data_IF_872440922163
#
_entry.id   IF_872440922163
#
_cell.length_a   1.000
_cell.length_b   1.000
_cell.length_c   1.000
_cell.angle_alpha   90.00
_cell.angle_beta   90.00
_cell.angle_gamma   90.00
#
_symmetry.space_group_name_H-M   'P 1'
#
loop_
_entity.id
_entity.type
_entity.pdbx_description
1 polymer ?
#
# COMPACT_ATOMS: atom_id res chain seq x y z
N UNK A 1 11.23 16.77 -16.99
CA UNK A 1 9.98 16.88 -16.82
C UNK A 1 9.62 17.05 -15.23
N UNK A 2 8.49 17.37 -14.63
CA UNK A 2 8.40 17.13 -13.73
C UNK A 2 7.35 16.12 -13.17
N UNK A 3 7.39 15.54 -12.33
CA UNK A 3 7.01 13.88 -12.33
C UNK A 3 5.61 15.01 -11.14
N UNK A 4 3.87 14.75 -11.92
CA UNK A 4 3.47 15.10 -10.42
C UNK A 4 2.77 13.32 -10.01
N UNK A 5 2.41 13.69 -8.46
CA UNK A 5 1.94 13.16 -7.63
C UNK A 5 0.36 12.67 -7.88
N UNK A 6 0.15 11.15 -8.15
CA UNK A 6 -1.13 10.79 -8.48
C UNK A 6 -2.01 10.98 -7.18
N UNK A 7 -1.80 11.21 -5.75
CA UNK A 7 -2.23 11.46 -4.55
C UNK A 7 -2.98 13.35 -4.40
N UNK A 8 -2.09 13.62 -4.43
CA UNK A 8 -2.62 15.12 -4.10
C UNK A 8 -2.58 16.06 -5.20
N UNK A 9 -2.04 15.24 -6.86
CA UNK A 9 -2.05 16.23 -8.33
C UNK A 9 -1.23 16.89 -8.11
N UNK A 10 -0.22 17.35 -7.01
CA UNK A 10 0.83 18.21 -7.27
C UNK A 10 2.20 18.06 -7.76
N UNK A 11 3.32 18.95 -7.82
CA UNK A 11 4.07 18.63 -8.72
C UNK A 11 5.57 17.71 -7.53
N UNK A 12 5.72 16.99 -7.83
CA UNK A 12 7.05 16.50 -6.83
C UNK A 12 8.43 17.19 -6.86
N UNK A 13 8.51 18.08 -6.16
CA UNK A 13 9.85 18.83 -5.98
C UNK A 13 10.70 18.00 -5.73
N UNK A 14 10.37 16.91 -4.67
CA UNK A 14 11.44 16.33 -3.66
C UNK A 14 12.08 14.91 -4.87
N UNK A 15 13.34 14.91 -4.31
CA UNK A 15 14.56 13.49 -4.71
C UNK A 15 13.70 12.22 -4.55
N UNK A 16 12.73 12.11 -3.52
CA UNK A 16 12.11 11.47 -2.27
C UNK A 16 10.50 11.33 -2.86
N UNK A 17 10.40 10.17 -4.00
CA UNK A 17 9.14 9.72 -4.01
C UNK A 17 9.39 8.26 -4.35
N UNK A 18 8.22 7.73 -4.51
CA UNK A 18 7.66 6.34 -4.60
C UNK A 18 6.73 6.13 -5.66
N UNK A 19 6.97 4.75 -6.42
CA UNK A 19 6.40 4.29 -7.92
C UNK A 19 5.56 3.02 -7.45
N UNK A 20 4.40 2.91 -7.17
CA UNK A 20 3.72 1.98 -7.54
C UNK A 20 4.00 0.96 -8.41
N UNK A 21 4.14 -0.60 -7.74
CA UNK A 21 4.50 -1.71 -8.36
C UNK A 21 2.80 -2.19 -9.40
N UNK A 22 1.90 -1.56 -8.96
CA UNK A 22 0.83 -2.27 -9.45
C UNK A 22 0.38 -1.30 -10.08
N UNK A 23 -0.27 -0.10 -9.87
CA UNK A 23 -0.54 1.24 -11.16
C UNK A 23 0.34 1.74 -11.91
N UNK A 24 2.11 1.90 -12.03
CA UNK A 24 2.89 2.87 -12.27
C UNK A 24 3.03 4.22 -11.80
N UNK A 25 1.93 4.39 -10.85
CA UNK A 25 1.70 5.80 -10.74
C UNK A 25 3.37 6.30 -9.57
N UNK A 26 3.06 7.37 -9.58
CA UNK A 26 4.10 8.38 -8.89
C UNK A 26 3.47 8.80 -7.46
N UNK A 27 4.00 9.02 -6.29
CA UNK A 27 3.79 9.31 -5.31
C UNK A 27 4.85 10.41 -4.29
N UNK A 28 4.06 11.15 -4.33
CA UNK A 28 5.23 11.99 -3.28
C UNK A 28 4.97 11.27 -1.32
N UNK A 29 5.98 11.54 -0.85
CA UNK A 29 6.47 10.64 0.27
C UNK A 29 5.37 11.01 1.48
N UNK A 30 4.95 12.02 1.00
CA UNK A 30 3.69 12.06 2.09
C UNK A 30 2.22 11.81 1.74
N UNK A 31 1.88 11.69 0.28
CA UNK A 31 0.94 11.02 -0.22
C UNK A 31 1.02 9.60 -0.19
N UNK A 32 2.26 9.04 -0.28
CA UNK A 32 2.75 7.66 0.12
C UNK A 32 2.24 6.81 1.67
N UNK A 33 2.31 8.08 1.96
CA UNK A 33 2.12 7.66 3.86
C UNK A 33 3.00 6.66 4.36
N UNK A 34 4.37 6.99 3.60
CA UNK A 34 5.59 6.69 4.37
C UNK A 34 6.38 7.98 4.80
N UNK A 35 6.91 7.87 5.84
CA UNK A 35 7.66 9.06 7.05
C UNK A 35 8.82 8.84 6.06
N UNK A 36 9.70 10.33 5.62
CA UNK A 36 10.91 10.13 5.25
C UNK A 36 11.89 9.49 5.87
N UNK A 37 12.37 9.30 7.39
CA UNK A 37 12.94 8.16 7.89
C UNK A 37 12.45 6.78 7.84
N UNK A 38 11.41 6.35 7.18
CA UNK A 38 11.58 5.35 7.49
C UNK A 38 11.81 4.86 5.36
N UNK A 39 11.46 5.77 4.79
CA UNK A 39 11.99 5.32 3.42
C UNK A 39 13.24 5.78 3.34
N UNK A 40 14.45 5.97 4.29
CA UNK A 40 15.89 6.58 3.96
C UNK A 40 16.50 5.09 4.61
N UNK A 41 16.00 4.82 6.01
CA UNK A 41 16.71 3.94 6.68
C UNK A 41 16.15 2.68 6.52
N UNK A 42 15.18 2.47 6.03
CA UNK A 42 13.95 1.22 6.19
C UNK A 42 13.74 0.50 4.94
N UNK A 43 13.48 1.48 4.14
CA UNK A 43 13.19 0.95 2.73
C UNK A 43 14.35 0.03 1.64
N UNK A 44 14.93 -0.49 1.61
CA UNK A 44 15.81 -1.34 0.78
C UNK A 44 15.16 -0.96 -0.59
N UNK A 45 16.20 -1.05 -1.82
CA UNK A 45 16.03 -0.49 -3.33
C UNK A 45 15.08 -1.03 -3.62
N UNK A 46 15.06 -2.62 -3.27
CA UNK A 46 14.23 -3.59 -3.50
C UNK A 46 12.86 -3.78 -2.63
N UNK A 47 12.43 -3.08 -1.60
CA UNK A 47 11.37 -3.06 -1.03
C UNK A 47 10.18 -1.92 -1.25
N UNK A 48 11.31 -0.89 -1.75
CA UNK A 48 10.86 0.70 -3.11
C UNK A 48 10.44 -0.09 -4.32
N UNK A 49 10.81 -0.97 -4.67
CA UNK A 49 10.57 -1.11 -6.14
C UNK A 49 9.32 -2.39 -5.97
N UNK A 50 8.82 -2.84 -4.38
CA UNK A 50 7.79 -3.67 -4.55
C UNK A 50 6.30 -2.64 -3.87
N UNK A 51 6.40 -1.44 -3.52
CA UNK A 51 5.81 -0.66 -2.83
C UNK A 51 4.67 -0.33 -3.61
N UNK A 52 3.69 -1.00 -3.24
CA UNK A 52 1.82 -0.68 -3.65
C UNK A 52 1.41 0.69 -3.20
N UNK A 53 0.63 1.54 -3.78
CA UNK A 53 0.10 2.33 -3.29
C UNK A 53 -1.48 2.49 -2.38
N UNK A 54 -1.73 3.28 -1.56
CA UNK A 54 -3.11 2.58 -0.79
C UNK A 54 -3.99 2.39 -1.31
N UNK A 55 -4.33 3.39 -2.79
CA UNK A 55 -5.35 3.04 -3.60
C UNK A 55 -5.76 1.22 -4.10
N UNK A 56 -4.15 0.78 -4.46
CA UNK A 56 -4.20 -0.28 -5.52
C UNK A 56 -4.18 -1.24 -4.01
N UNK A 57 -3.95 -0.86 -2.63
CA UNK A 57 -3.95 -2.33 -1.92
C UNK A 57 -5.57 -2.63 -1.08
N UNK A 58 -6.02 -1.10 -0.99
CA UNK A 58 -7.47 -1.01 -0.53
C UNK A 58 -8.18 -2.20 -1.66
N UNK A 59 -7.90 -2.11 -3.23
CA UNK A 59 -8.66 -2.66 -4.00
C UNK A 59 -7.79 -4.25 -4.55
N UNK A 60 -6.88 -4.65 -3.45
CA UNK A 60 -6.94 -6.00 -3.93
C UNK A 60 -7.88 -6.68 -2.85
N UNK A 61 -7.90 -8.02 -3.19
CA UNK A 61 -8.91 -9.03 -2.37
C UNK A 61 -8.17 -9.57 -1.07
N UNK A 62 -9.44 -8.83 -0.46
CA UNK A 62 -8.76 -9.45 0.93
C UNK A 62 -9.01 -10.83 0.81
N UNK A 63 -7.74 -11.65 0.77
CA UNK A 63 -7.56 -13.02 0.88
C UNK A 63 -8.45 -13.54 2.08
N UNK A 64 -9.23 -14.86 0.54
CA UNK A 64 -10.70 -15.00 1.63
C UNK A 64 -10.30 -15.90 2.74
N UNK A 65 -10.98 -15.44 3.70
CA UNK A 65 -10.72 -16.28 5.68
C UNK A 65 -11.46 -17.70 5.30
N UNK A 66 -10.94 -18.12 4.84
CA UNK A 66 -11.78 -19.83 4.42
C UNK A 66 -11.09 -20.28 4.78
N UNK A 67 -10.71 -20.91 6.02
CA UNK A 67 -10.17 -21.64 6.63
C UNK A 67 -10.06 -20.97 8.36
N UNK A 68 -11.11 -20.90 8.44
CA UNK A 68 -11.48 -20.85 10.58
C UNK A 68 -12.92 -22.17 10.02
N UNK A 69 -12.60 -23.02 10.93
CA UNK A 69 -13.48 -23.83 10.98
C UNK A 69 -15.06 -23.59 11.83
N UNK A 70 -15.39 -23.04 11.56
CA UNK A 70 -17.00 -22.74 11.87
C UNK A 70 -17.27 -23.57 13.16
N UNK A 71 -17.09 -23.24 14.89
CA UNK A 71 -17.83 -24.18 15.32
C UNK A 71 -19.26 -24.37 15.37
N UNK A 72 -19.87 -24.99 14.28
CA UNK A 72 -21.10 -25.45 14.40
C UNK A 72 -21.68 -25.72 15.96
N UNK A 73 -22.25 -24.57 16.73
CA UNK A 73 -22.68 -25.24 17.99
C UNK A 73 -24.12 -25.62 17.48
N UNK A 74 -24.32 -27.18 17.15
CA UNK A 74 -25.46 -27.43 18.05
C UNK A 74 -26.28 -27.20 18.58
N UNK A 75 -27.59 -26.53 18.43
CA UNK A 75 -28.32 -26.18 19.67
C UNK A 75 -28.57 -27.73 19.98
N UNK A 76 -28.65 -28.52 21.07
CA UNK A 76 -29.07 -29.82 21.58
C UNK A 76 -30.36 -28.82 22.61
N UNK A 77 -31.69 -28.36 22.34
CA UNK A 77 -32.31 -28.61 23.62
C UNK A 77 -32.83 -30.28 23.92
N UNK A 78 -32.19 -30.59 25.44
CA UNK A 78 -33.22 -30.72 26.35
C UNK A 78 -33.14 -30.25 27.75
#
# INVERSE_FOLDING_TARGET
>A
MATQCAGCRQKITSREYLTCALCNKTYDIDCAVVSIQRYLNIMSPTRKKKWKCPACLSKAPKGNNSNKPVCSHENEEI
#
